data_IF_191840890822
#
_entry.id   IF_191840890822
#
_cell.length_a   1.000
_cell.length_b   1.000
_cell.length_c   1.000
_cell.angle_alpha   90.00
_cell.angle_beta   90.00
_cell.angle_gamma   90.00
#
_symmetry.space_group_name_H-M   'P 1'
#
loop_
_entity.id
_entity.type
_entity.pdbx_description
1 polymer ?
#
# COMPACT_ATOMS: atom_id res chain seq x y z
N UNK A 1 -8.42 16.89 -11.16
CA UNK A 1 -7.27 17.31 -10.37
C UNK A 1 -6.23 18.09 -10.62
N UNK A 2 -6.09 18.11 -12.11
CA UNK A 2 -4.79 19.20 -12.59
C UNK A 2 -5.15 20.66 -12.68
N UNK A 3 -6.62 20.98 -12.65
CA UNK A 3 -6.75 22.39 -11.84
C UNK A 3 -7.07 22.86 -10.14
N UNK A 4 -6.89 21.88 -9.66
CA UNK A 4 -7.61 22.14 -7.79
C UNK A 4 -5.84 22.93 -7.55
N UNK A 5 -6.62 23.92 -6.44
CA UNK A 5 -5.75 24.67 -5.67
C UNK A 5 -4.73 23.60 -4.72
N UNK A 6 -3.19 24.08 -4.37
CA UNK A 6 -2.95 23.25 -3.44
C UNK A 6 -3.04 22.90 -2.54
N UNK A 7 -4.17 23.88 -2.06
CA UNK A 7 -4.56 23.82 -0.14
C UNK A 7 -5.68 21.85 -0.74
N UNK A 8 -6.71 22.26 -1.93
CA UNK A 8 -7.74 21.38 -2.24
C UNK A 8 -6.97 20.09 -2.26
N UNK A 9 -5.76 19.99 -3.48
CA UNK A 9 -4.62 18.82 -3.62
C UNK A 9 -4.77 18.12 -2.40
N UNK A 10 -3.91 18.58 -1.36
CA UNK A 10 -3.28 18.26 -0.12
C UNK A 10 -4.26 17.62 0.71
N UNK A 11 -5.48 18.55 0.43
CA UNK A 11 -7.08 17.45 1.42
C UNK A 11 -7.13 16.04 0.59
N UNK A 12 -6.89 16.14 -0.61
CA UNK A 12 -7.18 14.51 -0.97
C UNK A 12 -6.09 13.58 -0.67
N UNK A 13 -5.10 13.95 -0.69
CA UNK A 13 -3.95 13.07 -0.71
C UNK A 13 -4.07 11.84 0.67
N UNK A 14 -4.62 12.16 1.65
CA UNK A 14 -4.67 11.34 2.64
C UNK A 14 -6.01 9.82 1.57
N UNK A 15 -6.83 10.48 1.09
CA UNK A 15 -7.91 9.57 0.55
C UNK A 15 -7.45 8.92 -0.63
N UNK A 16 -6.23 9.36 -1.82
CA UNK A 16 -6.09 8.87 -2.91
C UNK A 16 -4.23 8.20 -2.23
N UNK A 17 -3.87 7.36 -2.39
CA UNK A 17 -2.64 6.77 -2.07
C UNK A 17 -2.44 6.06 -3.40
N UNK A 18 -0.77 5.94 -4.14
CA UNK A 18 -0.10 5.08 -4.65
C UNK A 18 0.53 3.86 -4.27
N UNK A 19 0.35 2.74 -4.58
CA UNK A 19 1.32 1.09 -4.62
C UNK A 19 2.34 1.38 -5.70
N UNK A 20 3.39 1.62 -5.85
CA UNK A 20 4.45 1.88 -6.77
C UNK A 20 4.84 0.56 -7.06
N UNK A 21 5.17 0.35 -8.64
CA UNK A 21 5.81 -0.82 -9.56
C UNK A 21 7.03 -1.33 -8.22
N UNK A 22 8.09 -0.62 -8.14
CA UNK A 22 9.10 -0.96 -7.09
C UNK A 22 9.48 -0.75 -5.65
N UNK A 23 8.68 -2.15 -4.86
CA UNK A 23 9.34 -1.98 -3.61
C UNK A 23 10.48 -1.79 -3.20
N UNK A 24 11.04 -1.86 -3.44
CA UNK A 24 12.69 -1.76 -2.85
C UNK A 24 12.76 -0.35 -3.19
N UNK A 25 13.20 0.68 -3.85
CA UNK A 25 13.51 1.76 -4.48
C UNK A 25 12.26 2.90 -4.05
N UNK A 26 10.73 2.73 -3.38
CA UNK A 26 10.06 3.61 -2.79
C UNK A 26 10.41 3.77 -1.31
N UNK A 27 11.05 2.74 -0.58
CA UNK A 27 11.14 2.16 0.87
C UNK A 27 12.56 2.97 0.94
N UNK A 28 12.55 4.15 1.91
CA UNK A 28 14.01 4.38 3.00
C UNK A 28 14.93 3.51 3.59
N UNK A 29 16.00 3.35 2.57
CA UNK A 29 17.17 1.78 3.49
C UNK A 29 17.17 2.02 5.11
N UNK A 30 17.49 3.37 5.77
CA UNK A 30 17.61 3.92 6.73
C UNK A 30 16.19 3.83 8.12
N UNK A 31 15.46 3.40 7.58
CA UNK A 31 13.89 4.03 8.08
C UNK A 31 13.90 2.26 8.74
N UNK A 32 12.83 2.24 9.88
CA UNK A 32 12.42 0.95 10.41
C UNK A 32 10.76 1.09 9.79
N UNK A 33 10.55 -0.15 9.42
CA UNK A 33 9.43 -0.59 8.61
C UNK A 33 8.10 0.40 9.03
N UNK A 34 8.16 0.25 10.30
CA UNK A 34 7.22 1.03 11.70
C UNK A 34 7.22 2.06 11.34
N UNK A 35 8.41 2.43 11.52
CA UNK A 35 8.40 4.24 11.11
C UNK A 35 8.08 4.12 9.82
N UNK A 36 8.08 4.58 8.99
CA UNK A 36 7.95 4.35 7.45
C UNK A 36 6.42 4.17 7.15
N UNK A 37 5.48 2.91 7.92
CA UNK A 37 4.19 2.42 7.63
C UNK A 37 3.64 3.90 8.10
N UNK A 38 3.75 4.16 9.73
CA UNK A 38 3.15 5.26 10.14
C UNK A 38 3.91 6.45 9.99
N UNK A 39 4.57 7.33 9.36
CA UNK A 39 5.12 8.10 9.30
C UNK A 39 4.12 8.99 8.13
N UNK A 40 3.29 8.62 7.41
CA UNK A 40 1.87 9.75 6.72
C UNK A 40 0.84 9.85 7.85
N UNK A 41 0.51 9.25 8.51
CA UNK A 41 -0.22 9.29 9.95
C UNK A 41 0.16 10.82 10.56
N UNK A 42 1.32 10.52 11.10
CA UNK A 42 1.45 11.88 11.76
C UNK A 42 1.67 13.00 11.10
N UNK A 43 2.21 12.97 9.42
CA UNK A 43 2.66 14.14 8.90
C UNK A 43 0.38 14.83 8.60
N UNK A 44 -0.10 13.74 8.16
CA UNK A 44 -1.73 14.18 8.50
C UNK A 44 -2.32 14.41 9.27
N UNK A 45 -1.78 13.97 10.53
CA UNK A 45 -2.51 14.44 12.29
C UNK A 45 -3.33 13.76 12.11
N UNK A 46 -3.52 12.86 11.96
CA UNK A 46 -4.37 11.54 11.85
C UNK A 46 -4.26 11.29 13.30
N UNK A 47 -3.31 10.71 14.23
CA UNK A 47 -3.15 10.05 14.85
C UNK A 47 -1.71 10.99 16.10
N UNK A 48 -2.02 10.49 17.52
CA UNK A 48 -1.08 10.74 18.48
C UNK A 48 0.16 10.10 18.04
N UNK A 49 1.39 10.35 18.24
CA UNK A 49 2.08 9.52 18.73
C UNK A 49 2.41 8.18 19.49
N UNK A 50 1.94 8.56 20.37
CA UNK A 50 1.27 7.60 21.72
C UNK A 50 0.10 6.36 20.80
N UNK A 51 -0.66 6.54 19.55
CA UNK A 51 -1.34 5.76 19.05
C UNK A 51 -0.81 5.39 17.99
N UNK A 52 0.38 5.40 17.40
CA UNK A 52 1.15 5.06 16.16
C UNK A 52 1.02 3.93 15.72
N UNK A 53 2.36 3.15 17.19
CA UNK A 53 3.02 1.77 17.36
C UNK A 53 1.19 0.97 17.08
N UNK A 54 -0.20 1.16 17.80
CA UNK A 54 -1.18 -0.03 17.85
C UNK A 54 -1.09 0.22 15.99
N UNK A 55 -1.89 1.15 15.61
CA UNK A 55 -2.32 1.55 14.39
C UNK A 55 -1.34 1.03 13.32
N UNK A 56 -0.16 1.33 13.35
CA UNK A 56 0.86 -0.01 12.63
C UNK A 56 0.76 -1.00 12.99
N UNK A 57 0.65 -1.41 14.00
CA UNK A 57 0.52 -2.91 13.71
C UNK A 57 -0.57 -3.26 13.27
N UNK A 58 -2.06 -2.81 13.58
CA UNK A 58 -3.21 -3.23 12.58
C UNK A 58 -2.94 -3.79 11.54
N UNK A 59 -2.26 -2.43 10.58
CA UNK A 59 -2.35 -2.54 9.20
C UNK A 59 -0.98 -3.19 8.85
N UNK A 60 -0.04 -3.61 9.71
CA UNK A 60 1.03 -4.67 8.96
C UNK A 60 0.07 -6.06 9.37
N UNK A 61 -0.84 -6.29 10.06
CA UNK A 61 -1.38 -7.91 10.51
C UNK A 61 -2.32 -8.12 8.93
N UNK A 62 -3.34 -6.89 8.79
CA UNK A 62 -3.79 -6.85 7.20
C UNK A 62 -3.45 -7.24 6.61
N UNK A 63 -1.91 -6.24 6.00
CA UNK A 63 -1.27 -6.72 4.94
C UNK A 63 -0.57 -8.36 5.28
N UNK A 64 -0.75 -9.14 6.30
CA UNK A 64 0.42 -9.96 6.33
C UNK A 64 1.93 -10.15 6.84
N UNK A 65 2.20 -8.70 7.84
CA UNK A 65 3.51 -8.58 8.36
C UNK A 65 3.22 -8.94 9.88
N UNK A 66 4.03 -9.89 10.23
CA UNK A 66 3.92 -9.92 11.73
C UNK A 66 4.70 -8.96 12.46
N UNK A 67 3.97 -8.25 13.70
CA UNK A 67 4.56 -7.56 14.85
C UNK A 67 5.60 -7.47 15.04
N UNK A 68 6.26 -8.48 15.49
CA UNK A 68 8.33 -8.38 15.25
C UNK A 68 8.77 -7.69 14.48
N UNK A 69 8.49 -7.40 12.77
CA UNK A 69 8.93 -6.71 12.02
C UNK A 69 8.86 -5.47 12.38
N UNK A 70 8.20 -4.81 13.33
CA UNK A 70 7.98 -3.67 12.78
C UNK A 70 9.29 -2.74 13.14
N UNK A 71 10.06 -2.89 14.09
CA UNK A 71 11.76 -2.46 14.00
C UNK A 71 12.37 -3.18 13.56
N UNK A 72 12.17 -3.51 12.00
CA UNK A 72 13.22 -3.75 11.11
C UNK A 72 13.21 -3.01 10.22
N UNK A 73 14.57 -3.23 9.08
CA UNK A 73 14.88 -2.54 8.38
C UNK A 73 14.53 -3.09 6.79
N UNK A 74 14.01 -2.21 5.54
CA UNK A 74 13.80 -3.44 4.67
C UNK A 74 14.85 -4.15 3.73
N UNK A 75 15.61 -4.27 3.84
CA UNK A 75 17.04 -4.73 3.69
C UNK A 75 16.91 -6.14 4.19
N UNK A 76 15.99 -6.60 5.22
CA UNK A 76 15.28 -7.75 6.17
C UNK A 76 14.32 -8.17 5.38
N UNK A 77 13.77 -7.99 4.75
CA UNK A 77 12.45 -8.56 4.05
C UNK A 77 12.32 -9.04 2.24
N UNK A 78 12.04 -9.86 1.90
CA UNK A 78 11.97 -10.35 1.21
C UNK A 78 10.82 -9.17 -0.06
N UNK A 79 11.30 -9.70 -1.08
CA UNK A 79 10.37 -8.90 -2.42
C UNK A 79 8.53 -8.76 -1.92
N UNK A 80 8.07 -9.79 -1.55
CA UNK A 80 6.69 -9.66 -1.50
C UNK A 80 6.51 -9.11 -0.30
N UNK A 81 7.27 -9.32 0.82
CA UNK A 81 6.99 -8.33 2.02
C UNK A 81 7.54 -7.02 1.80
N UNK A 82 8.10 -6.35 1.11
CA UNK A 82 8.57 -5.20 0.89
C UNK A 82 7.27 -4.46 -0.01
N UNK A 83 6.17 -5.54 -1.03
CA UNK A 83 5.56 -4.78 -1.50
C UNK A 83 4.12 -5.03 -0.39
N UNK A 84 3.97 -5.76 0.78
CA UNK A 84 3.23 -5.08 1.28
C UNK A 84 3.35 -4.69 2.30
N UNK A 85 4.58 -3.72 2.07
CA UNK A 85 5.22 -3.21 3.29
C UNK A 85 4.45 -1.66 2.51
N UNK A 86 4.94 -1.70 1.07
CA UNK A 86 4.36 -0.57 0.24
C UNK A 86 2.41 -0.38 0.08
N UNK A 87 1.79 -1.33 -0.16
CA UNK A 87 0.83 -1.31 0.31
C UNK A 87 -0.16 -1.40 1.80
N UNK A 88 0.80 -1.57 3.02
CA UNK A 88 0.40 -0.93 4.09
C UNK A 88 0.90 0.50 4.30
N UNK A 89 1.65 0.97 3.62
CA UNK A 89 2.04 2.39 3.21
C UNK A 89 0.72 3.03 2.93
N UNK A 90 0.28 2.62 2.01
CA UNK A 90 -1.23 3.36 1.39
C UNK A 90 -2.14 3.22 1.93
N UNK A 91 -2.57 1.85 3.03
CA UNK A 91 -3.74 1.56 3.60
C UNK A 91 -4.18 2.23 4.96
N UNK A 92 -2.90 2.66 5.77
CA UNK A 92 -2.59 3.46 6.92
C UNK A 92 -3.35 4.93 7.29
N UNK A 93 -3.49 5.11 6.07
CA UNK A 93 -4.00 6.44 6.04
C UNK A 93 -5.91 5.92 5.69
N UNK A 94 -6.11 4.71 5.41
CA UNK A 94 -7.37 4.43 5.12
C UNK A 94 -8.24 5.10 4.04
N UNK A 95 -7.60 4.61 2.63
CA UNK A 95 -7.49 5.74 1.98
C UNK A 95 -9.28 5.21 1.12
N UNK A 96 -9.94 6.11 0.33
CA UNK A 96 -11.07 5.68 -0.37
C UNK A 96 -10.56 5.00 -1.43
N UNK A 97 -8.86 5.23 -2.10
CA UNK A 97 -8.59 5.12 -3.60
C UNK A 97 -7.34 4.89 -3.74
N UNK A 98 -6.95 3.53 -4.28
CA UNK A 98 -5.54 3.10 -4.37
C UNK A 98 -5.63 3.34 -6.06
N UNK A 99 -3.70 3.01 -5.98
CA UNK A 99 -3.41 3.43 -7.88
C UNK A 99 -2.38 2.43 -7.14
N UNK A 100 -2.58 0.92 -8.19
CA UNK A 100 -1.87 0.17 -7.91
C UNK A 100 -0.73 0.04 -9.18
N UNK A 101 0.11 0.69 -9.28
CA UNK A 101 1.04 0.67 -10.55
C UNK A 101 2.19 -0.84 -10.37
N UNK A 102 1.72 -1.61 -11.52
CA UNK A 102 2.55 -2.76 -11.54
C UNK A 102 2.78 -3.88 -10.31
N UNK A 103 1.95 -3.45 -9.44
CA UNK A 103 2.20 -3.81 -7.94
C UNK A 103 2.94 -5.27 -8.04
N UNK A 104 2.96 -6.59 -8.93
CA UNK A 104 3.43 -7.92 -8.17
C UNK A 104 4.41 -8.41 -9.80
N UNK A 105 4.81 -7.16 -10.81
CA UNK A 105 5.07 -7.48 -12.06
C UNK A 105 7.21 -8.21 -11.76
N UNK A 106 7.46 -7.55 -10.21
CA UNK A 106 8.52 -8.57 -9.69
C UNK A 106 8.60 -9.40 -8.55
N UNK A 107 7.76 -10.09 -8.68
CA UNK A 107 7.21 -10.86 -7.77
C UNK A 107 7.20 -12.51 -9.04
N UNK A 108 7.55 -13.46 -7.84
CA UNK A 108 7.13 -14.95 -8.23
C UNK A 108 5.97 -14.96 -8.12
N UNK A 109 5.25 -16.12 -8.83
CA UNK A 109 4.08 -16.31 -9.17
C UNK A 109 3.42 -16.93 -7.86
N UNK A 110 3.90 -17.50 -6.91
CA UNK A 110 3.40 -17.94 -6.01
C UNK A 110 2.80 -16.80 -4.63
N UNK A 111 4.06 -15.63 -4.73
CA UNK A 111 4.01 -14.74 -4.14
C UNK A 111 2.80 -13.35 -5.38
N UNK A 112 2.76 -13.61 -6.19
CA UNK A 112 1.91 -12.74 -6.74
C UNK A 112 0.19 -13.08 -6.30
N UNK A 113 -0.19 -14.48 -6.44
CA UNK A 113 -1.32 -15.04 -6.05
C UNK A 113 -1.68 -14.59 -4.32
N UNK A 114 -0.62 -14.35 -3.35
CA UNK A 114 -0.97 -13.75 -2.34
C UNK A 114 -1.33 -12.40 -2.50
N UNK A 115 -0.54 -11.65 -3.43
CA UNK A 115 -0.93 -10.01 -2.97
C UNK A 115 -2.07 -9.70 -3.87
N UNK A 116 -2.84 -10.75 -5.01
CA UNK A 116 -4.09 -10.55 -5.22
C UNK A 116 -4.93 -10.86 -4.67
N UNK A 117 -5.02 -12.08 -3.73
CA UNK A 117 -5.65 -11.65 -2.69
C UNK A 117 -5.63 -10.79 -1.52
N UNK A 118 -4.43 -9.98 -1.31
CA UNK A 118 -4.58 -9.09 -0.56
C UNK A 118 -5.44 -8.04 -0.99
N UNK A 119 -5.73 -8.11 -2.13
CA UNK A 119 -5.88 -6.97 -2.40
C UNK A 119 -7.68 -6.49 -3.05
N UNK A 120 -7.95 -7.84 -3.02
CA UNK A 120 -9.33 -8.77 -3.05
C UNK A 120 -10.14 -8.64 -1.57
N UNK A 121 -9.16 -8.81 -1.00
CA UNK A 121 -9.44 -8.75 0.68
C UNK A 121 -9.55 -7.28 1.18
N UNK A 122 -8.56 -6.30 0.81
CA UNK A 122 -9.04 -4.72 0.84
C UNK A 122 -10.23 -4.72 0.33
N UNK A 123 -10.27 -4.77 -0.98
CA UNK A 123 -11.73 -4.51 -1.56
C UNK A 123 -12.63 -4.38 -1.04
N UNK A 124 -13.23 -6.06 -0.70
CA UNK A 124 -14.25 -6.77 0.02
C UNK A 124 -14.32 -6.25 1.40
N UNK A 125 -13.35 -6.41 2.26
CA UNK A 125 -13.42 -5.78 3.90
C UNK A 125 -13.48 -4.37 3.68
N UNK A 126 -12.69 -3.80 2.76
CA UNK A 126 -12.18 -2.38 3.55
C UNK A 126 -12.77 -1.15 2.59
N UNK A 127 -13.52 -1.86 1.58
CA UNK A 127 -14.37 -1.02 0.61
C UNK A 127 -13.72 -0.12 -0.33
N UNK A 128 -12.11 -0.76 -0.61
CA UNK A 128 -11.42 0.38 -1.21
C UNK A 128 -11.27 0.29 -2.74
N UNK A 129 -11.45 1.81 -3.25
CA UNK A 129 -11.66 1.43 -5.02
C UNK A 129 -9.87 1.46 -5.50
N UNK A 130 -10.04 0.51 -6.25
CA UNK A 130 -9.09 0.37 -7.11
C UNK A 130 -8.61 0.66 -8.51
N UNK A 131 -7.71 1.34 -8.65
CA UNK A 131 -7.24 1.42 -10.00
C UNK A 131 -5.48 0.58 -10.03
N UNK A 132 -5.81 -0.40 -10.99
CA UNK A 132 -4.63 -1.70 -11.43
C UNK A 132 -4.14 -1.20 -12.50
N UNK A 133 -3.15 -0.92 -13.01
CA UNK A 133 -2.10 -0.80 -14.11
C UNK A 133 -0.98 -2.15 -14.10
N UNK A 134 -1.32 -2.93 -14.78
CA UNK A 134 -1.20 -4.19 -15.28
C UNK A 134 -0.58 -4.25 -17.08
N UNK A 135 0.45 -4.98 -17.02
CA UNK A 135 0.62 -5.45 -18.73
C UNK A 135 0.02 -7.75 -18.17
N UNK A 136 -0.22 -7.97 -17.45
CA UNK A 136 -0.67 -9.41 -17.34
C UNK A 136 -1.89 -9.31 -17.15
N UNK A 137 -2.52 -9.74 -18.25
CA UNK A 137 -4.29 -10.31 -18.29
C UNK A 137 -4.98 -10.85 -17.19
N UNK A 138 -4.18 -12.13 -16.70
CA UNK A 138 -4.53 -13.21 -16.17
C UNK A 138 -4.83 -11.92 -14.66
N UNK A 139 -4.17 -11.37 -14.22
CA UNK A 139 -4.16 -10.80 -12.80
C UNK A 139 -5.00 -9.78 -12.95
N UNK A 140 -5.26 -9.41 -14.01
CA UNK A 140 -6.53 -8.35 -14.69
C UNK A 140 -7.83 -9.00 -14.76
N UNK A 141 -8.21 -10.07 -15.08
CA UNK A 141 -9.02 -11.50 -14.60
C UNK A 141 -9.59 -11.51 -13.66
N UNK A 142 -8.69 -11.32 -12.86
CA UNK A 142 -9.32 -12.04 -11.33
C UNK A 142 -9.73 -10.72 -10.61
N UNK A 143 -9.01 -9.49 -10.57
CA UNK A 143 -9.08 -8.56 -9.84
C UNK A 143 -10.14 -6.88 -10.01
N UNK A 144 -10.33 -7.21 -11.60
CA UNK A 144 -10.87 -5.54 -12.25
C UNK A 144 -12.38 -6.35 -12.50
N UNK A 145 -13.05 -5.48 -12.23
CA UNK A 145 -14.58 -5.40 -12.87
C UNK A 145 -14.69 -4.83 -13.95
N UNK A 146 -13.82 -3.75 -14.44
CA UNK A 146 -14.02 -2.79 -15.97
C UNK A 146 -12.52 -2.80 -16.40
N UNK A 147 -11.59 -3.08 -17.83
CA UNK A 147 -10.81 -2.81 -17.86
C UNK A 147 -10.59 -1.97 -19.19
N UNK A 148 -9.81 -1.13 -18.97
CA UNK A 148 -9.14 -0.04 -20.34
C UNK A 148 -7.71 -0.35 -21.04
N UNK A 149 -7.62 -0.66 -22.46
CA UNK A 149 -6.64 -0.76 -23.08
C UNK A 149 -5.89 0.33 -23.66
N UNK A 150 -4.91 0.61 -23.34
CA UNK A 150 -4.12 2.25 -24.33
C UNK A 150 -2.71 1.75 -25.09
#
# INVERSE_FOLDING_TARGET
LAELPPRAMRALRPKIQLVFQDPYSSLNPRIRIGDAIGEAMLEHKLCRRTELYDKTLEVMRICGLAPQHYNRFPHEFSGGQRQRIGIARALILNPDFIIADEPISALDVSIQAQIINLFSDLRDDHGVTFLFISHDLGVVEHLCDDVAVM
#
